data_IF_167832487610
#
_entry.id   IF_167832487610
#
_cell.length_a   1.000
_cell.length_b   1.000
_cell.length_c   1.000
_cell.angle_alpha   90.00
_cell.angle_beta   90.00
_cell.angle_gamma   90.00
#
_symmetry.space_group_name_H-M   'P 1'
#
loop_
_entity.id
_entity.type
_entity.pdbx_description
1 polymer ?
#
# COMPACT_ATOMS: atom_id res chain seq x y z
N UNK A 1 -24.10 -5.63 -40.13
CA UNK A 1 -23.98 -7.27 -39.29
C UNK A 1 -25.40 -6.93 -38.37
N UNK A 2 -26.54 -7.44 -38.58
CA UNK A 2 -27.92 -7.14 -37.42
C UNK A 2 -28.28 -9.00 -37.20
N UNK A 3 -28.42 -9.30 -36.25
CA UNK A 3 -28.82 -10.51 -36.11
C UNK A 3 -28.28 -12.01 -36.44
N UNK A 4 -26.62 -11.83 -35.99
CA UNK A 4 -26.04 -12.88 -36.72
C UNK A 4 -25.63 -13.87 -35.24
N UNK A 5 -25.67 -15.32 -35.38
CA UNK A 5 -25.40 -16.12 -34.59
C UNK A 5 -24.13 -15.97 -34.25
N UNK A 6 -23.33 -15.49 -32.87
CA UNK A 6 -22.19 -15.68 -32.66
C UNK A 6 -21.79 -16.36 -31.43
N UNK A 7 -21.10 -17.59 -30.97
CA UNK A 7 -20.89 -18.15 -29.83
C UNK A 7 -22.44 -18.41 -29.35
N UNK A 8 -23.17 -19.11 -29.77
CA UNK A 8 -24.44 -19.58 -29.30
C UNK A 8 -25.50 -18.15 -28.97
N UNK A 9 -24.92 -17.11 -29.35
CA UNK A 9 -25.94 -15.94 -28.49
C UNK A 9 -26.46 -15.11 -30.35
N UNK A 10 -27.41 -14.16 -30.55
CA UNK A 10 -27.55 -12.97 -31.47
C UNK A 10 -27.37 -11.95 -31.06
N UNK A 11 -26.06 -11.70 -31.98
CA UNK A 11 -25.63 -10.24 -32.38
C UNK A 11 -26.54 -9.49 -32.56
N UNK A 12 -27.26 -8.36 -32.00
CA UNK A 12 -27.97 -7.48 -32.23
C UNK A 12 -27.53 -6.12 -32.55
N UNK A 13 -27.53 -5.19 -33.66
CA UNK A 13 -27.09 -3.84 -33.62
C UNK A 13 -28.05 -3.02 -34.39
N UNK A 14 -28.05 -2.26 -33.17
CA UNK A 14 -29.12 -1.02 -33.43
C UNK A 14 -28.58 0.12 -33.44
N UNK A 15 -28.81 1.46 -34.41
CA UNK A 15 -27.97 2.98 -34.10
C UNK A 15 -28.56 3.12 -32.98
N UNK A 16 -27.45 3.74 -32.21
CA UNK A 16 -28.02 4.54 -31.17
C UNK A 16 -28.19 5.82 -31.22
N UNK A 17 -29.37 7.02 -30.91
CA UNK A 17 -29.37 8.02 -31.12
C UNK A 17 -28.56 9.04 -29.80
N UNK A 18 -27.78 9.83 -30.14
CA UNK A 18 -27.09 10.63 -28.85
C UNK A 18 -28.22 11.05 -27.52
N UNK A 19 -29.04 11.56 -28.01
CA UNK A 19 -29.98 11.67 -26.75
C UNK A 19 -30.36 10.75 -25.89
N UNK A 20 -29.89 9.58 -26.00
CA UNK A 20 -30.21 8.18 -25.55
C UNK A 20 -28.63 7.18 -24.99
N UNK A 21 -27.16 8.23 -25.56
CA UNK A 21 -26.34 7.76 -24.63
C UNK A 21 -26.04 7.89 -23.27
N UNK A 22 -26.12 7.09 -22.33
CA UNK A 22 -26.04 7.15 -20.87
C UNK A 22 -24.71 7.94 -20.82
N UNK A 23 -24.34 8.68 -19.69
CA UNK A 23 -23.77 9.75 -19.56
C UNK A 23 -22.13 9.03 -19.08
N UNK A 24 -22.27 7.94 -18.53
CA UNK A 24 -21.50 6.92 -17.65
C UNK A 24 -21.19 6.33 -19.02
N UNK A 25 -21.37 5.76 -20.25
CA UNK A 25 -21.03 4.89 -21.09
C UNK A 25 -19.33 4.82 -21.40
N UNK A 26 -18.78 5.60 -21.15
CA UNK A 26 -17.50 5.76 -21.09
C UNK A 26 -16.23 6.19 -20.20
N UNK A 27 -17.26 5.83 -18.66
CA UNK A 27 -16.90 6.27 -17.15
C UNK A 27 -15.61 4.81 -17.81
N UNK A 28 -14.46 5.37 -16.83
CA UNK A 28 -13.57 3.98 -16.47
C UNK A 28 -12.64 3.53 -18.19
N UNK A 29 -13.11 3.59 -19.52
CA UNK A 29 -12.58 3.60 -20.46
C UNK A 29 -11.54 3.82 -20.59
N UNK A 30 -9.78 3.60 -20.94
CA UNK A 30 -8.96 3.87 -21.40
C UNK A 30 -8.50 4.18 -19.42
N UNK A 31 -8.67 3.95 -18.42
CA UNK A 31 -8.04 4.09 -17.46
C UNK A 31 -6.74 2.97 -17.08
N UNK A 32 -5.37 3.54 -17.55
CA UNK A 32 -4.59 3.17 -17.14
C UNK A 32 -4.26 2.46 -15.67
N UNK A 33 -3.14 1.37 -15.60
CA UNK A 33 -2.72 1.50 -14.18
C UNK A 33 -1.59 2.48 -14.06
N UNK A 34 -1.81 3.51 -12.93
CA UNK A 34 -0.89 4.69 -12.36
C UNK A 34 -0.18 3.91 -11.28
N UNK A 35 1.22 3.45 -11.30
CA UNK A 35 1.60 3.05 -10.48
C UNK A 35 2.20 4.13 -9.42
N UNK A 36 2.11 3.27 -7.96
CA UNK A 36 2.29 4.24 -6.81
C UNK A 36 3.49 4.51 -6.20
N UNK A 37 3.67 5.87 -6.40
CA UNK A 37 5.43 6.16 -6.01
C UNK A 37 5.69 5.57 -4.37
N UNK A 38 5.63 4.61 -4.26
CA UNK A 38 6.08 4.01 -2.94
C UNK A 38 7.23 4.73 -2.07
N UNK A 39 8.31 4.68 -3.40
CA UNK A 39 9.35 5.82 -2.74
C UNK A 39 9.02 7.61 -1.99
N UNK A 40 8.40 7.56 -2.62
CA UNK A 40 7.96 9.31 -2.43
C UNK A 40 6.93 9.05 -1.18
N UNK A 41 6.39 8.16 -1.03
CA UNK A 41 5.56 7.44 0.55
C UNK A 41 6.20 7.46 1.42
N UNK A 42 7.53 6.44 1.61
CA UNK A 42 8.22 5.91 2.43
C UNK A 42 9.07 7.26 2.52
N UNK A 43 9.67 7.78 1.90
CA UNK A 43 10.56 9.24 1.97
C UNK A 43 9.71 9.94 3.37
N UNK A 44 8.71 10.17 2.86
CA UNK A 44 7.60 11.35 3.38
C UNK A 44 7.28 10.79 4.96
N UNK A 45 6.99 9.18 5.25
CA UNK A 45 6.66 8.37 6.33
C UNK A 45 8.29 9.08 7.52
N UNK A 46 9.12 8.32 6.70
CA UNK A 46 10.74 8.44 7.71
C UNK A 46 10.99 9.78 7.97
N UNK A 47 10.70 11.11 6.83
CA UNK A 47 10.99 12.48 7.17
C UNK A 47 9.91 12.79 8.40
N UNK A 48 8.56 12.51 7.79
CA UNK A 48 8.18 12.59 9.46
C UNK A 48 8.53 12.84 10.98
N UNK A 49 8.63 14.60 11.41
CA UNK A 49 8.66 14.37 12.98
C UNK A 49 7.71 13.58 13.81
N UNK A 50 8.36 12.93 14.86
CA UNK A 50 7.69 11.95 15.54
C UNK A 50 7.81 12.87 16.71
N UNK A 51 6.35 12.42 17.27
CA UNK A 51 6.40 12.98 18.75
C UNK A 51 7.16 11.92 19.81
N UNK A 52 7.27 12.24 21.18
CA UNK A 52 7.78 10.95 22.30
C UNK A 52 6.82 10.05 22.09
N UNK A 53 5.52 10.35 22.14
CA UNK A 53 3.96 9.55 22.75
C UNK A 53 4.19 8.41 20.92
N UNK A 54 4.38 8.84 19.65
CA UNK A 54 4.47 7.98 18.85
C UNK A 54 5.88 7.31 18.61
N UNK A 55 6.79 7.33 18.87
CA UNK A 55 7.74 6.85 19.35
C UNK A 55 7.82 5.73 20.53
N UNK A 56 7.43 6.01 21.68
CA UNK A 56 6.82 5.40 22.48
C UNK A 56 6.06 3.71 21.77
N UNK A 57 4.90 4.32 21.28
CA UNK A 57 4.05 3.47 20.64
C UNK A 57 4.88 2.56 19.49
N UNK A 58 5.66 2.72 19.03
CA UNK A 58 6.81 2.58 17.76
C UNK A 58 7.28 1.26 18.28
N UNK A 59 8.06 1.52 19.98
CA UNK A 59 8.74 0.98 20.22
C UNK A 59 8.00 -0.77 20.73
N UNK A 60 6.52 -0.12 21.76
CA UNK A 60 6.29 -1.11 21.95
C UNK A 60 5.96 -1.99 20.61
N UNK A 61 5.60 -1.60 19.66
CA UNK A 61 5.41 -2.76 18.36
C UNK A 61 6.54 -3.01 18.06
N UNK A 62 7.38 -2.59 18.24
CA UNK A 62 8.87 -3.57 17.46
C UNK A 62 9.03 -4.68 18.57
N UNK A 63 8.56 -4.34 20.01
CA UNK A 63 8.90 -5.64 21.07
C UNK A 63 7.71 -6.51 20.47
N UNK A 64 6.89 -6.12 20.43
CA UNK A 64 5.39 -7.03 20.33
C UNK A 64 5.65 -8.19 18.79
N UNK A 65 6.01 -7.78 17.77
CA UNK A 65 6.34 -8.26 16.69
C UNK A 65 7.98 -9.26 16.96
N UNK A 66 8.90 -8.76 17.79
CA UNK A 66 9.66 -9.95 17.97
C UNK A 66 9.48 -10.66 18.71
N UNK A 67 8.44 -10.69 19.89
CA UNK A 67 7.58 -11.55 20.68
C UNK A 67 6.96 -12.77 19.49
N UNK A 68 6.12 -11.83 18.43
CA UNK A 68 5.15 -12.71 17.74
C UNK A 68 6.58 -13.73 17.03
N UNK A 69 7.10 -13.04 16.67
CA UNK A 69 8.43 -13.62 15.88
C UNK A 69 9.09 -15.52 16.62
N UNK A 70 9.57 -15.00 18.23
CA UNK A 70 9.74 -15.88 18.57
C UNK A 70 8.49 -17.01 18.87
N UNK A 71 7.30 -16.81 19.45
CA UNK A 71 6.30 -17.94 19.30
C UNK A 71 6.15 -18.36 17.73
N UNK A 72 6.33 -17.86 17.03
CA UNK A 72 6.36 -18.67 15.44
C UNK A 72 7.39 -19.56 15.05
N UNK A 73 8.57 -18.99 15.74
CA UNK A 73 10.26 -19.97 15.38
C UNK A 73 9.83 -21.29 16.69
N UNK A 74 9.25 -20.75 17.70
CA UNK A 74 9.37 -22.07 18.82
C UNK A 74 8.24 -23.32 18.32
N UNK A 75 6.90 -22.41 17.07
CA UNK A 75 5.70 -23.12 16.37
C UNK A 75 6.18 -24.20 15.31
N UNK A 76 6.98 -23.74 14.76
CA UNK A 76 7.83 -24.41 13.96
C UNK A 76 8.90 -25.31 14.16
N UNK A 77 9.30 -25.53 15.28
CA UNK A 77 10.29 -26.40 16.12
C UNK A 77 11.04 -26.17 16.18
N UNK A 78 12.06 -25.15 15.62
CA UNK A 78 13.23 -24.47 15.42
C UNK A 78 13.97 -23.84 16.65
N UNK A 79 14.72 -24.94 17.06
CA UNK A 79 15.53 -24.22 18.04
C UNK A 79 16.42 -23.16 17.91
N UNK A 80 16.21 -21.77 18.16
CA UNK A 80 16.56 -20.96 17.65
C UNK A 80 16.56 -20.07 18.84
N UNK A 81 17.66 -19.65 19.76
CA UNK A 81 17.28 -18.59 20.99
C UNK A 81 17.71 -17.11 20.11
N UNK A 82 16.87 -16.27 19.80
CA UNK A 82 17.41 -14.98 19.05
C UNK A 82 17.60 -13.96 20.10
N UNK A 83 18.59 -13.69 19.55
CA UNK A 83 19.45 -12.23 19.93
C UNK A 83 18.49 -11.50 20.74
N UNK A 84 19.17 -10.42 22.08
CA UNK A 84 18.28 -9.53 22.55
C UNK A 84 18.20 -8.39 21.59
N UNK A 85 17.31 -7.29 21.29
CA UNK A 85 17.09 -5.85 20.47
C UNK A 85 17.93 -5.45 21.06
N UNK A 86 19.12 -4.99 20.89
CA UNK A 86 20.11 -3.62 21.19
C UNK A 86 19.49 -2.23 20.46
N UNK A 87 19.09 -1.76 21.28
CA UNK A 87 18.45 -0.65 20.57
C UNK A 87 19.09 0.22 21.39
N UNK A 88 19.66 0.80 20.22
CA UNK A 88 20.79 2.42 20.48
C UNK A 88 20.04 3.13 21.11
N UNK A 89 20.46 3.28 22.30
CA UNK A 89 19.93 4.18 23.28
C UNK A 89 20.25 5.53 22.88
N UNK A 90 20.87 5.96 22.28
CA UNK A 90 21.46 7.19 21.32
C UNK A 90 20.48 7.85 20.50
N UNK A 91 19.77 8.83 21.12
CA UNK A 91 18.92 9.75 20.39
C UNK A 91 19.50 10.17 18.82
N UNK A 92 19.15 9.78 17.59
CA UNK A 92 19.17 10.26 16.43
C UNK A 92 19.52 11.89 16.43
N UNK A 93 20.65 12.03 15.41
CA UNK A 93 21.03 13.66 15.63
C UNK A 93 19.72 13.92 14.92
N UNK A 94 19.64 14.95 15.01
CA UNK A 94 18.25 16.21 14.78
C UNK A 94 18.35 16.40 13.39
N UNK A 95 17.28 15.91 12.66
CA UNK A 95 17.69 16.24 11.38
C UNK A 95 17.92 17.99 10.83
N UNK A 96 19.00 18.08 9.57
CA UNK A 96 18.66 19.56 9.89
C UNK A 96 17.89 20.12 8.96
N UNK A 97 17.25 20.99 8.96
CA UNK A 97 16.09 21.74 8.19
C UNK A 97 16.90 22.54 6.87
N UNK A 98 16.89 22.17 6.02
CA UNK A 98 17.30 23.66 5.09
C UNK A 98 16.22 24.33 4.95
N UNK A 99 16.21 25.95 4.97
CA UNK A 99 15.37 26.75 4.60
C UNK A 99 15.32 26.22 2.51
N UNK A 100 13.93 26.84 2.65
CA UNK A 100 13.73 26.79 1.07
C UNK A 100 13.65 28.20 0.68
N UNK A 101 14.66 28.53 -0.06
CA UNK A 101 14.39 29.65 -0.81
C UNK A 101 14.48 29.64 -2.11
#
# INVERSE_FOLDING_TARGET
MNNYLLFEHTLQIAPVPLEKVHAKLWKGVRKGFVPVDRVAIERNKLSKDKTVEEHKRMLEGIVKRDENRRKRIKAAGIDYECPPLIGSVQPSAKKIKFDED
#
